data_IF_701356515106
#
_entry.id   IF_701356515106
#
_cell.length_a   1.000
_cell.length_b   1.000
_cell.length_c   1.000
_cell.angle_alpha   90.00
_cell.angle_beta   90.00
_cell.angle_gamma   90.00
#
_symmetry.space_group_name_H-M   'P 1'
#
loop_
_entity.id
_entity.type
_entity.pdbx_description
1 polymer ?
#
# COMPACT_ATOMS: atom_id res chain seq x y z
N UNK A 1 7.76 23.95 -29.86
CA UNK A 1 8.30 22.99 -29.35
C UNK A 1 7.17 21.65 -28.87
N UNK A 2 7.44 20.61 -29.40
CA UNK A 2 6.31 19.46 -29.06
C UNK A 2 6.24 19.09 -27.37
N UNK A 3 5.20 19.07 -27.15
CA UNK A 3 4.47 18.34 -25.61
C UNK A 3 5.10 16.74 -25.62
N UNK A 4 6.04 16.87 -24.43
CA UNK A 4 5.87 15.02 -24.73
C UNK A 4 4.29 14.84 -23.88
N UNK A 5 4.18 13.15 -24.33
CA UNK A 5 3.02 12.85 -24.19
C UNK A 5 3.31 10.93 -23.97
N UNK A 6 2.91 10.78 -22.96
CA UNK A 6 3.53 9.57 -22.85
C UNK A 6 2.35 8.74 -22.95
N UNK A 7 2.32 7.84 -24.35
CA UNK A 7 1.43 6.67 -24.78
C UNK A 7 0.32 5.93 -24.03
N UNK A 8 1.14 5.26 -22.94
CA UNK A 8 0.50 4.27 -21.72
C UNK A 8 0.09 5.38 -20.29
N UNK A 9 -0.45 6.75 -20.70
CA UNK A 9 -0.34 7.34 -19.56
C UNK A 9 -1.44 6.78 -18.43
N UNK A 10 -2.60 6.38 -19.28
CA UNK A 10 -3.93 5.69 -19.39
C UNK A 10 -3.84 4.30 -18.31
N UNK A 11 -2.51 3.56 -18.31
CA UNK A 11 -2.37 2.14 -18.13
C UNK A 11 -1.85 2.67 -16.26
N UNK A 12 -0.91 3.77 -16.45
CA UNK A 12 0.00 4.17 -15.82
C UNK A 12 -1.36 4.73 -14.13
N UNK A 13 -2.41 5.68 -14.70
CA UNK A 13 -3.25 5.90 -14.07
C UNK A 13 -4.38 4.70 -13.65
N UNK A 14 -4.81 3.71 -14.25
CA UNK A 14 -4.92 2.89 -13.81
C UNK A 14 -4.22 2.04 -12.66
N UNK A 15 -2.90 2.18 -12.89
CA UNK A 15 -1.78 1.52 -11.95
C UNK A 15 -2.16 1.89 -10.48
N UNK A 16 -2.13 3.27 -10.38
CA UNK A 16 -2.04 4.07 -9.19
C UNK A 16 -3.50 4.02 -8.95
N UNK A 17 -4.21 3.79 -9.68
CA UNK A 17 -5.73 3.37 -8.99
C UNK A 17 -5.74 2.25 -8.13
N UNK A 18 -5.48 1.48 -9.41
CA UNK A 18 -5.19 -0.33 -8.42
C UNK A 18 -4.33 -0.50 -6.77
N UNK A 19 -3.49 0.16 -7.06
CA UNK A 19 -2.36 0.76 -5.92
C UNK A 19 -3.58 1.46 -4.71
N UNK A 20 -3.76 2.52 -4.83
CA UNK A 20 -4.93 2.89 -3.79
C UNK A 20 -5.84 2.38 -3.58
N UNK A 21 -6.83 1.45 -4.20
CA UNK A 21 -7.43 0.44 -3.91
C UNK A 21 -6.72 -0.70 -2.94
N UNK A 22 -5.42 -1.15 -3.33
CA UNK A 22 -4.83 -2.18 -2.04
C UNK A 22 -4.77 -1.30 -0.65
N UNK A 23 -4.29 0.11 -0.68
CA UNK A 23 -3.85 0.43 0.41
C UNK A 23 -5.15 0.31 0.80
N UNK A 24 -6.61 0.49 0.49
CA UNK A 24 -7.61 0.73 1.63
C UNK A 24 -8.36 -0.56 2.00
N UNK A 25 -7.74 -1.30 0.95
CA UNK A 25 -8.35 -3.11 1.54
C UNK A 25 -7.42 -3.47 2.73
N UNK A 26 -6.02 -3.14 2.45
CA UNK A 26 -5.08 -3.15 3.74
C UNK A 26 -5.53 -2.31 4.87
N UNK A 27 -6.08 -0.98 4.73
CA UNK A 27 -5.84 -0.56 6.00
C UNK A 27 -7.57 -0.74 6.82
N UNK A 28 -8.33 -1.16 6.20
CA UNK A 28 -9.36 -2.21 6.65
C UNK A 28 -9.06 -3.13 7.20
N UNK A 29 -8.62 -4.20 6.37
CA UNK A 29 -7.74 -5.06 7.37
C UNK A 29 -6.79 -5.22 8.20
N UNK A 30 -6.37 -3.92 8.33
CA UNK A 30 -5.48 -3.85 9.78
C UNK A 30 -6.91 -3.27 10.96
N UNK A 31 -7.79 -2.62 10.65
CA UNK A 31 -8.69 -1.89 11.47
C UNK A 31 -9.56 -3.38 12.23
N UNK A 32 -9.76 -4.45 11.13
CA UNK A 32 -10.41 -5.27 12.09
C UNK A 32 -9.81 -6.03 12.95
N UNK A 33 -8.44 -6.21 12.33
CA UNK A 33 -7.29 -7.04 12.94
C UNK A 33 -7.67 -6.44 14.48
N UNK A 34 -7.53 -5.29 14.87
CA UNK A 34 -7.44 -4.38 15.96
C UNK A 34 -8.53 -4.37 16.54
N UNK A 35 -9.53 -4.47 16.03
CA UNK A 35 -11.07 -5.01 16.83
C UNK A 35 -10.86 -6.37 17.33
N UNK A 36 -10.16 -6.96 16.41
CA UNK A 36 -10.42 -8.12 17.12
C UNK A 36 -9.11 -8.70 17.89
N UNK A 37 -8.34 -7.73 18.18
CA UNK A 37 -7.01 -7.64 19.46
C UNK A 37 -8.23 -7.08 20.42
N UNK A 38 -8.87 -6.18 20.34
CA UNK A 38 -9.65 -5.28 21.52
C UNK A 38 -10.63 -6.52 22.44
N UNK A 39 -11.22 -7.19 21.26
CA UNK A 39 -12.05 -8.15 21.76
C UNK A 39 -12.14 -9.50 22.43
N UNK A 40 -10.43 -9.93 21.84
CA UNK A 40 -9.89 -10.87 22.68
C UNK A 40 -8.84 -10.71 24.15
N UNK A 41 -8.80 -8.87 24.27
CA UNK A 41 -8.52 -8.33 25.67
C UNK A 41 -9.57 -8.90 26.16
N UNK A 42 -10.48 -7.95 25.86
CA UNK A 42 -11.53 -8.16 26.56
C UNK A 42 -12.25 -9.04 27.28
N UNK A 43 -12.33 -10.43 26.38
CA UNK A 43 -12.63 -11.91 27.00
C UNK A 43 -11.59 -11.78 28.21
N UNK A 44 -10.49 -11.66 27.90
CA UNK A 44 -9.45 -12.74 28.86
C UNK A 44 -9.02 -11.94 30.36
N UNK A 45 -9.89 -10.47 30.01
CA UNK A 45 -9.85 -9.64 31.45
C UNK A 45 -11.14 -10.45 32.13
N UNK A 46 -11.72 -10.81 31.43
CA UNK A 46 -13.11 -11.41 32.17
C UNK A 46 -13.05 -12.52 32.67
N UNK A 47 -12.09 -13.42 31.90
CA UNK A 47 -11.57 -14.62 32.81
C UNK A 47 -10.64 -14.44 33.97
N UNK A 48 -9.93 -13.40 34.43
CA UNK A 48 -9.34 -12.66 35.29
C UNK A 48 -10.07 -13.13 36.32
N UNK A 49 -11.08 -12.05 35.85
CA UNK A 49 -11.85 -10.96 36.96
C UNK A 49 -12.91 -12.34 37.40
N UNK A 50 -13.79 -13.30 36.44
CA UNK A 50 -14.00 -14.46 36.62
C UNK A 50 -13.43 -15.27 37.91
N UNK A 51 -12.23 -15.25 37.55
CA UNK A 51 -11.68 -16.35 38.42
C UNK A 51 -11.27 -15.66 39.66
N UNK A 52 -10.96 -14.12 40.00
CA UNK A 52 -10.58 -13.55 41.20
C UNK A 52 -11.95 -14.30 42.49
N UNK A 53 -13.29 -13.53 41.43
CA UNK A 53 -14.68 -13.73 42.12
C UNK A 53 -15.16 -15.04 42.54
N UNK A 54 -14.39 -16.14 41.76
CA UNK A 54 -14.30 -17.44 42.36
C UNK A 54 -13.27 -18.35 43.10
N UNK A 55 -12.45 -17.31 43.28
CA UNK A 55 -11.48 -17.54 44.57
C UNK A 55 -11.90 -16.74 45.83
N UNK A 56 -11.93 -15.48 45.83
CA UNK A 56 -12.74 -14.58 46.61
C UNK A 56 -14.06 -15.47 47.51
N UNK A 57 -14.80 -15.97 46.89
CA UNK A 57 -15.72 -16.24 47.08
C UNK A 57 -15.93 -17.83 47.84
N UNK A 58 -15.22 -18.56 46.88
CA UNK A 58 -14.49 -19.92 47.53
C UNK A 58 -14.00 -19.68 49.50
N UNK A 59 -12.75 -18.78 49.85
CA UNK A 59 -12.22 -17.80 50.80
C UNK A 59 -14.12 -18.15 51.66
N UNK A 60 -14.74 -17.04 51.11
CA UNK A 60 -15.70 -16.66 52.03
C UNK A 60 -16.70 -17.85 52.26
N UNK A 61 -16.87 -18.95 51.66
CA UNK A 61 -17.77 -19.80 51.90
C UNK A 61 -18.81 -19.47 51.01
N UNK A 62 -18.71 -20.37 49.91
CA UNK A 62 -20.17 -20.46 48.82
C UNK A 62 -20.89 -21.60 48.47
N UNK A 63 -22.13 -21.28 48.19
CA UNK A 63 -23.08 -22.75 47.88
C UNK A 63 -22.46 -23.50 46.78
N UNK A 64 -22.08 -24.65 46.77
CA UNK A 64 -21.99 -25.70 45.49
C UNK A 64 -22.64 -25.06 44.24
N UNK A 65 -23.77 -24.90 43.86
CA UNK A 65 -23.98 -24.16 42.64
C UNK A 65 -24.04 -23.51 42.37
N UNK A 66 -23.68 -22.09 42.99
CA UNK A 66 -23.06 -20.71 42.85
C UNK A 66 -22.33 -21.48 41.99
N UNK A 67 -20.56 -21.89 43.24
CA UNK A 67 -19.71 -22.63 42.53
C UNK A 67 -19.57 -23.09 41.01
N UNK A 68 -20.74 -24.16 41.16
CA UNK A 68 -20.83 -24.45 39.90
C UNK A 68 -21.05 -23.29 38.22
N UNK A 69 -21.41 -22.58 39.27
CA UNK A 69 -22.22 -21.80 37.81
C UNK A 69 -21.38 -20.40 37.49
N UNK A 70 -20.17 -20.27 38.43
CA UNK A 70 -18.63 -19.68 38.22
C UNK A 70 -18.16 -20.62 37.62
N UNK A 71 -17.80 -21.61 37.30
CA UNK A 71 -16.88 -22.79 36.88
C UNK A 71 -17.23 -22.90 35.13
N UNK A 72 -18.96 -23.18 35.18
CA UNK A 72 -19.42 -23.35 33.69
C UNK A 72 -19.18 -21.72 32.83
N UNK A 73 -19.34 -20.70 33.59
CA UNK A 73 -19.53 -19.61 32.99
C UNK A 73 -17.66 -19.33 32.88
N UNK A 74 -17.15 -19.85 33.47
CA UNK A 74 -15.46 -19.17 33.21
C UNK A 74 -15.31 -20.06 31.73
N UNK A 75 -15.49 -21.53 32.10
CA UNK A 75 -15.46 -22.72 30.81
C UNK A 75 -16.04 -22.09 29.66
N UNK A 76 -17.30 -21.26 29.77
CA UNK A 76 -17.49 -21.04 28.60
C UNK A 76 -16.81 -19.58 27.94
N UNK A 77 -16.29 -18.65 28.89
CA UNK A 77 -15.12 -17.72 28.39
C UNK A 77 -14.12 -18.07 27.88
N UNK A 78 -13.59 -19.41 28.12
CA UNK A 78 -12.63 -20.00 27.93
C UNK A 78 -12.59 -20.46 26.60
N UNK A 79 -13.79 -20.93 25.84
CA UNK A 79 -13.97 -21.55 25.00
C UNK A 79 -14.68 -20.55 23.62
N UNK A 80 -14.94 -19.35 24.46
CA UNK A 80 -14.58 -18.08 23.25
C UNK A 80 -13.56 -17.53 23.32
N UNK A 81 -12.58 -17.57 23.90
CA UNK A 81 -11.80 -17.16 23.74
C UNK A 81 -10.21 -17.95 22.95
N UNK A 82 -10.89 -19.00 22.72
CA UNK A 82 -10.34 -20.42 21.70
C UNK A 82 -11.23 -19.63 20.77
N UNK A 83 -12.44 -19.44 20.29
CA UNK A 83 -12.64 -18.89 19.03
C UNK A 83 -12.06 -17.55 18.25
N UNK A 84 -11.96 -16.67 19.39
CA UNK A 84 -11.68 -15.44 19.05
C UNK A 84 -9.93 -15.54 18.85
N UNK A 85 -9.02 -16.50 19.30
CA UNK A 85 -7.79 -16.91 18.80
C UNK A 85 -7.91 -17.01 17.51
N UNK A 86 -8.86 -18.12 17.41
CA UNK A 86 -8.86 -18.51 15.96
C UNK A 86 -8.75 -17.45 14.43
N UNK A 87 -10.42 -16.87 15.09
CA UNK A 87 -10.59 -15.64 14.22
C UNK A 87 -9.15 -14.14 14.08
N UNK A 88 -8.47 -13.84 15.30
CA UNK A 88 -7.38 -13.29 15.46
C UNK A 88 -6.56 -14.39 14.25
N UNK A 89 -5.99 -15.13 13.89
CA UNK A 89 -5.35 -15.96 13.28
C UNK A 89 -5.57 -15.51 12.06
N UNK A 90 -7.04 -15.61 11.53
CA UNK A 90 -7.36 -15.74 10.55
C UNK A 90 -7.01 -13.84 10.20
N UNK A 91 -7.79 -13.11 10.75
CA UNK A 91 -7.44 -11.48 10.37
C UNK A 91 -5.92 -11.29 10.10
N UNK A 92 -4.74 -11.57 11.59
CA UNK A 92 -3.39 -11.44 10.92
C UNK A 92 -3.51 -12.40 9.74
N UNK A 93 -3.80 -13.32 8.89
CA UNK A 93 -3.67 -13.63 7.69
C UNK A 93 -3.94 -12.74 6.49
N UNK A 94 -4.95 -12.49 6.37
CA UNK A 94 -5.81 -11.40 5.77
C UNK A 94 -4.64 -10.24 6.00
N UNK A 95 -4.25 -9.83 6.93
CA UNK A 95 -3.14 -7.96 6.50
C UNK A 95 -2.38 -8.78 5.92
N UNK A 96 -1.79 -9.74 6.46
CA UNK A 96 -0.28 -10.32 5.67
C UNK A 96 -1.09 -10.29 4.18
N UNK A 97 -2.01 -11.10 3.71
CA UNK A 97 -2.13 -11.00 2.35
C UNK A 97 -2.65 -9.65 2.16
N UNK A 98 -3.17 -8.66 2.26
CA UNK A 98 -3.41 -7.40 2.05
C UNK A 98 -2.21 -6.62 1.26
N UNK A 99 -1.00 -6.59 2.60
CA UNK A 99 -0.34 -6.39 2.05
C UNK A 99 0.81 -6.88 1.40
N UNK A 100 0.65 -8.01 0.82
CA UNK A 100 1.83 -8.74 -0.14
C UNK A 100 1.01 -8.06 -1.51
N UNK A 101 -0.41 -8.14 -1.18
CA UNK A 101 -1.50 -7.24 -2.41
C UNK A 101 -1.18 -6.02 -3.07
N UNK A 102 -1.07 -5.31 -1.92
CA UNK A 102 0.12 -3.89 -1.99
C UNK A 102 1.04 -3.27 -2.39
N UNK A 103 2.03 -4.46 -2.13
CA UNK A 103 3.31 -4.86 -2.58
C UNK A 103 3.47 -4.69 -3.79
N UNK A 104 2.72 -5.75 -4.03
CA UNK A 104 2.68 -5.87 -6.01
C UNK A 104 2.34 -4.86 -6.45
N UNK A 105 0.74 -3.94 -6.19
CA UNK A 105 0.92 -3.30 -7.02
C UNK A 105 1.41 -1.63 -7.15
N UNK A 106 2.05 -1.77 -5.95
CA UNK A 106 3.07 -0.79 -5.94
C UNK A 106 3.97 -0.90 -6.35
N UNK A 107 4.87 -2.03 -6.63
CA UNK A 107 5.95 -2.62 -7.87
C UNK A 107 5.51 -2.31 -8.94
N UNK A 108 4.14 -2.64 -9.55
CA UNK A 108 3.60 -2.62 -10.69
C UNK A 108 3.54 -0.83 -11.37
N UNK A 109 3.02 -0.19 -10.74
CA UNK A 109 2.95 1.31 -10.89
C UNK A 109 4.17 1.72 -10.76
N UNK A 110 5.15 1.54 -9.97
CA UNK A 110 6.92 1.78 -10.08
C UNK A 110 7.30 1.49 -11.47
N UNK A 111 6.65 0.54 -12.16
CA UNK A 111 7.78 0.06 -13.03
C UNK A 111 7.55 0.96 -14.64
N UNK A 112 5.54 1.12 -14.65
CA UNK A 112 4.98 2.01 -15.04
C UNK A 112 5.59 3.68 -15.26
N UNK A 113 5.86 4.09 -13.79
CA UNK A 113 6.52 5.40 -13.80
C UNK A 113 8.16 5.31 -13.93
N UNK A 114 8.55 3.97 -14.18
CA UNK A 114 9.83 4.31 -14.48
C UNK A 114 10.22 4.07 -16.14
N UNK A 115 9.34 3.51 -16.83
CA UNK A 115 9.34 3.49 -18.27
C UNK A 115 8.45 5.41 -18.33
N UNK A 116 8.05 5.61 -18.19
CA UNK A 116 7.71 6.96 -18.33
C UNK A 116 8.71 7.88 -18.33
N UNK A 117 9.43 7.95 -17.29
CA UNK A 117 10.72 8.51 -16.96
C UNK A 117 11.29 8.61 -18.04
N UNK A 118 12.20 7.09 -18.38
CA UNK A 118 13.04 7.07 -19.11
C UNK A 118 12.47 7.41 -20.83
N UNK A 119 11.48 7.15 -21.18
CA UNK A 119 10.39 7.75 -21.90
C UNK A 119 10.58 9.40 -22.32
N UNK A 120 10.51 9.56 -21.67
CA UNK A 120 10.53 11.21 -20.94
C UNK A 120 11.81 11.85 -21.35
N UNK A 121 12.75 11.02 -20.72
CA UNK A 121 14.35 11.65 -21.12
C UNK A 121 14.36 11.30 -22.50
N UNK A 122 14.71 10.70 -23.18
CA UNK A 122 14.65 9.97 -24.36
C UNK A 122 13.62 10.99 -25.66
N UNK A 123 12.84 11.55 -24.94
CA UNK A 123 12.18 12.66 -25.94
C UNK A 123 12.80 14.13 -26.01
N UNK A 124 13.19 14.11 -24.34
CA UNK A 124 14.30 15.56 -24.04
C UNK A 124 15.69 15.32 -24.79
N UNK A 125 16.14 14.57 -25.15
CA UNK A 125 17.41 14.17 -25.82
C UNK A 125 17.02 13.83 -27.36
N UNK A 126 16.00 13.49 -27.58
CA UNK A 126 15.71 13.88 -29.24
C UNK A 126 15.22 15.12 -29.51
N UNK A 127 14.84 15.49 -28.73
CA UNK A 127 14.31 17.54 -29.15
C UNK A 127 15.65 18.02 -28.85
N UNK A 128 16.80 18.03 -28.33
CA UNK A 128 17.69 18.89 -28.01
C UNK A 128 19.12 18.08 -29.20
N UNK A 129 18.51 17.35 -30.10
CA UNK A 129 19.96 17.10 -30.89
C UNK A 129 18.79 17.50 -32.08
N UNK A 130 17.73 17.45 -32.67
CA UNK A 130 16.85 17.93 -33.70
C UNK A 130 17.52 19.54 -33.79
N UNK A 131 17.43 20.30 -32.17
CA UNK A 131 17.74 21.62 -31.93
C UNK A 131 18.83 21.77 -32.51
N UNK A 132 19.70 21.29 -32.14
CA UNK A 132 21.12 21.23 -32.44
C UNK A 132 21.48 21.26 -33.58
N UNK A 133 20.63 20.15 -34.87
CA UNK A 133 21.22 19.80 -35.97
C UNK A 133 20.19 20.91 -37.05
N UNK A 134 19.24 21.68 -36.34
CA UNK A 134 18.67 22.67 -37.23
C UNK A 134 19.49 24.40 -36.94
N UNK A 135 19.90 24.20 -35.85
CA UNK A 135 21.52 25.29 -35.77
C UNK A 135 21.91 25.34 -36.35
N UNK A 136 23.01 24.18 -36.13
CA UNK A 136 23.98 23.69 -37.57
C UNK A 136 24.06 23.51 -39.15
N UNK A 137 22.56 23.60 -40.00
CA UNK A 137 22.20 24.35 -41.16
C UNK A 137 21.79 24.88 -41.02
N UNK A 138 21.16 25.87 -39.76
CA UNK A 138 21.18 27.42 -40.24
C UNK A 138 22.81 28.26 -40.30
N UNK A 139 23.30 27.64 -39.47
CA UNK A 139 24.49 28.90 -39.44
C UNK A 139 25.31 28.03 -40.74
N UNK A 140 25.55 26.50 -41.38
CA UNK A 140 25.96 25.72 -42.61
C UNK A 140 26.06 27.27 -44.05
N UNK A 141 24.55 26.85 -43.79
CA UNK A 141 24.05 28.27 -44.37
C UNK A 141 23.88 29.32 -45.23
N UNK A 142 23.83 30.56 -43.57
CA UNK A 142 24.49 31.30 -43.50
C UNK A 142 25.95 32.01 -43.76
N UNK A 143 26.57 30.62 -43.66
CA UNK A 143 28.38 30.62 -43.96
C UNK A 143 28.55 30.63 -45.49
N UNK A 144 27.56 29.67 -46.01
CA UNK A 144 27.51 29.68 -47.59
C UNK A 144 27.26 31.11 -47.96
N UNK A 145 26.26 31.45 -47.64
CA UNK A 145 25.68 33.14 -48.25
C UNK A 145 26.68 34.07 -48.20
N UNK A 146 27.31 34.23 -46.97
CA UNK A 146 28.64 35.32 -46.72
C UNK A 146 29.82 35.33 -47.63
N UNK A 147 30.03 33.55 -47.86
CA UNK A 147 31.42 33.55 -49.00
C UNK A 147 30.81 33.28 -50.20
N UNK A 148 29.49 33.39 -50.83
CA UNK A 148 29.47 33.75 -52.25
C UNK A 148 29.50 35.14 -52.06
N UNK A 149 28.83 35.93 -51.38
CA UNK A 149 28.85 37.35 -51.23
C UNK A 149 30.24 37.97 -51.06
N UNK A 150 31.15 37.49 -50.76
CA UNK A 150 32.24 37.90 -51.26
C UNK A 150 33.20 37.65 -52.07
N UNK A 151 33.05 36.69 -52.53
CA UNK A 151 33.48 35.91 -53.94
C UNK A 151 32.53 36.37 -55.47
N UNK A 152 31.74 37.11 -55.20
CA UNK A 152 31.08 38.01 -56.40
C UNK A 152 31.29 39.65 -56.02
N UNK A 153 32.34 39.96 -54.82
CA UNK A 153 33.05 41.36 -55.07
C UNK A 153 34.75 41.35 -54.73
N UNK A 154 34.69 40.37 -55.04
CA UNK A 154 36.38 40.22 -56.37
C UNK A 154 36.50 40.28 -57.44
#
# INVERSE_FOLDING_TARGET
>A
MSQFNFRFQKILDLKENEKGFAQLQMADAIKLQQAGYERNEAIYKKIIDAEHLKKAKQEDGINISELRMLVNYIHQLQEQLLASNRELELLQSNVARSQNQLQRKAQEEKTWDSLKQQKHSQFVEHNKTAEQHYFDELAGTRFYRTNQTASERG
#
